data_IF_707119147194
#
_entry.id   IF_707119147194
#
_cell.length_a   1.000
_cell.length_b   1.000
_cell.length_c   1.000
_cell.angle_alpha   90.00
_cell.angle_beta   90.00
_cell.angle_gamma   90.00
#
_symmetry.space_group_name_H-M   'P 1'
#
loop_
_entity.id
_entity.type
_entity.pdbx_description
1 polymer ?
#
# COMPACT_ATOMS: atom_id res chain seq x y z
N UNK A 1 -17.65 21.48 -6.55
CA UNK A 1 -16.31 22.44 -6.43
C UNK A 1 -15.59 21.41 -7.13
N UNK A 2 -14.76 22.05 -8.00
CA UNK A 2 -14.56 21.01 -8.96
C UNK A 2 -12.80 20.33 -8.63
N UNK A 3 -12.95 18.72 -8.52
CA UNK A 3 -11.42 18.60 -8.03
C UNK A 3 -10.62 18.04 -9.37
N UNK A 4 -10.48 19.32 -9.77
CA UNK A 4 -9.21 18.74 -10.67
C UNK A 4 -7.58 18.45 -11.32
N UNK A 5 -7.08 18.18 -10.21
CA UNK A 5 -6.09 18.06 -9.80
C UNK A 5 -5.32 17.09 -9.17
N UNK A 6 -5.82 15.74 -8.91
CA UNK A 6 -5.36 14.48 -8.83
C UNK A 6 -4.98 13.40 -10.31
N UNK A 7 -3.78 13.31 -10.22
CA UNK A 7 -3.11 12.32 -11.18
C UNK A 7 -3.11 10.91 -10.82
N UNK A 8 -3.44 10.66 -9.48
CA UNK A 8 -3.30 9.37 -8.72
C UNK A 8 -4.43 9.19 -7.69
N UNK A 9 -5.67 9.20 -7.73
CA UNK A 9 -6.20 8.81 -6.70
C UNK A 9 -6.55 8.26 -6.11
N UNK A 10 -6.12 8.10 -4.63
CA UNK A 10 -6.00 7.39 -3.55
C UNK A 10 -7.73 6.39 -3.16
N UNK A 11 -7.62 5.10 -3.64
CA UNK A 11 -9.12 4.79 -2.64
C UNK A 11 -8.63 4.61 -1.18
N UNK A 12 -10.00 4.47 -0.15
CA UNK A 12 -9.98 4.41 1.06
C UNK A 12 -9.35 3.97 1.47
N UNK A 13 -8.58 3.06 2.42
CA UNK A 13 -7.80 1.75 2.76
C UNK A 13 -8.86 1.09 3.21
N UNK A 14 -8.93 -0.16 3.00
CA UNK A 14 -10.53 -0.80 3.04
C UNK A 14 -9.36 -2.23 4.06
N UNK A 15 -9.78 -2.39 5.54
CA UNK A 15 -9.67 -3.80 6.34
C UNK A 15 -10.53 -4.89 5.85
N UNK A 16 -10.23 -5.95 5.25
CA UNK A 16 -10.77 -7.23 5.32
C UNK A 16 -11.17 -7.98 6.46
N UNK A 17 -10.35 -8.28 7.42
CA UNK A 17 -10.40 -8.77 8.65
C UNK A 17 -10.33 -8.49 10.37
N UNK A 18 -11.04 -8.84 10.92
CA UNK A 18 -11.44 -8.28 12.14
C UNK A 18 -11.60 -9.43 13.32
N UNK A 19 -9.98 -8.86 14.40
CA UNK A 19 -9.69 -9.62 15.49
C UNK A 19 -9.99 -11.07 15.78
N UNK A 20 -8.74 -11.43 16.87
CA UNK A 20 -8.67 -11.94 17.88
C UNK A 20 -7.46 -11.07 18.56
N UNK A 21 -7.46 -10.84 19.65
CA UNK A 21 -6.73 -10.50 20.84
C UNK A 21 -5.82 -9.10 20.67
N UNK A 22 -6.00 -8.49 21.31
CA UNK A 22 -4.60 -7.26 21.47
C UNK A 22 -3.15 -7.47 21.69
N UNK A 23 -2.23 -7.35 20.92
CA UNK A 23 -0.81 -7.93 21.11
C UNK A 23 -0.53 -6.59 21.64
N UNK A 24 0.35 -7.26 23.30
CA UNK A 24 0.95 -6.78 24.19
C UNK A 24 2.31 -5.97 23.16
N UNK A 25 2.63 -4.89 24.04
CA UNK A 25 3.83 -4.38 23.71
C UNK A 25 5.10 -5.21 23.57
N UNK A 26 5.18 -6.25 23.37
CA UNK A 26 6.60 -7.19 23.41
C UNK A 26 7.43 -7.01 22.42
N UNK A 27 8.40 -7.19 22.98
CA UNK A 27 9.61 -7.53 22.39
C UNK A 27 8.93 -8.27 20.63
N UNK A 28 9.45 -8.13 19.45
CA UNK A 28 8.74 -8.57 18.19
C UNK A 28 10.12 -8.56 17.23
N UNK A 29 10.08 -9.47 16.60
CA UNK A 29 10.85 -9.80 15.13
C UNK A 29 10.57 -9.77 14.62
N UNK A 30 10.78 -8.48 13.58
CA UNK A 30 9.96 -7.68 12.68
C UNK A 30 10.64 -8.34 11.03
N UNK A 31 9.77 -8.88 10.36
CA UNK A 31 9.71 -9.24 8.67
C UNK A 31 9.44 -8.69 7.94
N UNK A 32 10.44 -8.36 6.86
CA UNK A 32 9.52 -7.78 5.40
C UNK A 32 9.83 -9.00 4.38
N UNK A 33 8.23 -9.15 3.94
CA UNK A 33 8.01 -10.11 2.62
C UNK A 33 7.82 -8.96 1.97
N UNK A 34 8.27 -9.12 0.38
CA UNK A 34 7.41 -8.48 -0.94
C UNK A 34 7.65 -7.02 -0.69
N UNK A 35 8.47 -6.52 -0.21
CA UNK A 35 9.40 -4.97 -0.20
C UNK A 35 10.42 -4.86 -0.91
N UNK A 36 11.12 -5.87 -1.99
CA UNK A 36 12.53 -5.93 -2.50
C UNK A 36 12.75 -4.27 -3.05
N UNK A 37 11.71 -3.52 -3.15
CA UNK A 37 12.03 -1.94 -4.38
C UNK A 37 11.98 -0.95 -3.39
N UNK A 38 11.26 -1.16 -2.08
CA UNK A 38 10.60 -0.88 -1.18
C UNK A 38 11.44 -0.31 -0.27
N UNK A 39 12.75 -0.01 0.15
CA UNK A 39 13.96 -0.09 1.02
C UNK A 39 13.58 1.60 2.16
N UNK A 40 12.85 2.31 1.60
CA UNK A 40 12.63 3.41 1.90
C UNK A 40 10.77 3.82 2.53
N UNK A 41 9.94 2.90 2.18
CA UNK A 41 8.87 2.67 3.11
C UNK A 41 9.59 1.42 3.99
N UNK A 42 10.11 0.47 3.92
CA UNK A 42 10.79 -0.53 5.04
C UNK A 42 10.85 0.55 6.35
N UNK A 43 12.01 1.69 5.80
CA UNK A 43 12.76 2.40 7.04
C UNK A 43 11.43 2.97 7.62
N UNK A 44 10.80 3.85 7.37
CA UNK A 44 9.61 4.84 7.65
C UNK A 44 8.66 4.09 8.02
N UNK A 45 8.24 2.43 8.02
CA UNK A 45 7.41 1.80 8.68
C UNK A 45 7.86 1.43 9.76
N UNK A 46 9.12 0.98 10.14
CA UNK A 46 9.96 0.47 11.01
C UNK A 46 10.17 1.05 12.04
N UNK A 47 10.29 2.90 11.52
CA UNK A 47 10.63 4.08 12.33
C UNK A 47 8.90 4.41 13.20
N UNK A 48 8.14 4.34 12.69
CA UNK A 48 6.89 4.86 12.90
C UNK A 48 6.18 3.24 13.87
N UNK A 49 6.71 1.99 13.80
CA UNK A 49 6.76 0.95 14.63
C UNK A 49 7.47 1.34 16.17
N UNK A 50 8.49 2.16 15.73
CA UNK A 50 9.65 2.26 17.02
C UNK A 50 8.75 3.34 17.96
N UNK A 51 8.63 4.16 16.85
CA UNK A 51 7.53 5.65 17.89
C UNK A 51 6.77 5.54 18.51
N UNK A 52 5.98 4.26 18.53
CA UNK A 52 4.83 4.04 18.94
C UNK A 52 5.00 3.16 19.97
N UNK A 53 6.40 2.63 19.98
CA UNK A 53 6.45 1.34 21.31
C UNK A 53 6.99 0.01 21.20
N UNK A 54 6.72 -0.60 19.84
CA UNK A 54 7.19 -1.62 19.77
C UNK A 54 8.22 -1.36 19.86
N UNK A 55 9.27 -2.98 20.87
CA UNK A 55 10.66 -3.25 20.79
C UNK A 55 10.71 -4.40 19.72
N UNK A 56 11.81 -4.18 18.94
CA UNK A 56 12.18 -4.69 18.19
C UNK A 56 13.58 -6.04 18.60
N UNK A 57 13.10 -7.40 18.81
CA UNK A 57 14.35 -8.40 19.04
C UNK A 57 14.52 -9.34 18.22
N UNK A 58 15.32 -9.30 17.08
CA UNK A 58 15.73 -10.28 16.40
C UNK A 58 16.01 -11.75 16.85
N UNK A 59 15.71 -12.32 18.42
CA UNK A 59 15.57 -13.40 19.00
C UNK A 59 14.54 -13.42 19.68
N UNK A 60 13.53 -12.19 19.68
CA UNK A 60 11.81 -12.66 20.09
C UNK A 60 11.67 -13.67 19.75
N UNK A 61 10.29 -14.73 20.09
CA UNK A 61 9.72 -16.16 20.14
C UNK A 61 8.32 -15.19 19.50
N UNK A 62 8.87 -13.78 19.44
CA UNK A 62 7.26 -13.28 18.77
C UNK A 62 7.06 -12.98 17.52
N UNK A 63 6.80 -12.87 16.18
CA UNK A 63 7.16 -12.25 15.19
C UNK A 63 6.14 -11.51 14.52
N UNK A 64 6.61 -10.72 13.95
CA UNK A 64 5.51 -9.06 12.98
C UNK A 64 5.92 -9.09 11.83
N UNK A 65 5.50 -10.08 11.18
CA UNK A 65 6.04 -10.19 9.03
C UNK A 65 4.54 -9.02 8.60
N UNK A 66 4.94 -8.23 7.80
CA UNK A 66 4.59 -7.22 6.84
C UNK A 66 5.05 -7.70 5.29
N UNK A 67 3.68 -8.11 4.87
CA UNK A 67 3.77 -9.09 3.45
C UNK A 67 3.14 -8.07 2.69
N UNK A 68 3.73 -7.61 1.62
CA UNK A 68 3.06 -6.65 0.32
C UNK A 68 3.09 -7.20 -0.41
N UNK A 69 2.15 -7.17 -1.00
CA UNK A 69 1.67 -8.36 -2.68
C UNK A 69 0.86 -7.23 -3.53
N UNK A 70 1.47 -7.09 -4.64
CA UNK A 70 0.70 -6.45 -5.16
C UNK A 70 -0.57 -7.40 -6.26
N UNK A 71 -1.70 -6.83 -6.13
CA UNK A 71 -2.99 -7.65 -6.45
C UNK A 71 -2.62 -6.81 -8.41
N UNK A 72 -3.41 -7.69 -9.33
CA UNK A 72 -3.46 -7.89 -10.69
C UNK A 72 -5.10 -7.12 -11.01
N UNK A 73 -4.87 -5.73 -11.52
CA UNK A 73 -6.20 -4.88 -11.15
C UNK A 73 -7.45 -5.41 -12.18
N UNK A 74 -8.34 -5.34 -11.81
CA UNK A 74 -9.77 -5.90 -12.20
C UNK A 74 -10.32 -4.65 -13.20
N UNK A 75 -10.91 -4.73 -14.38
CA UNK A 75 -11.36 -4.04 -15.18
C UNK A 75 -12.70 -4.83 -15.34
N UNK A 76 -13.67 -4.01 -15.43
CA UNK A 76 -14.81 -4.27 -15.99
C UNK A 76 -15.11 -4.34 -17.26
N UNK A 77 -14.16 -3.13 -17.76
CA UNK A 77 -14.08 -3.67 -19.39
C UNK A 77 -12.63 -3.29 -20.25
N UNK A 78 -12.14 -4.66 -19.62
CA UNK A 78 -10.73 -5.08 -20.40
C UNK A 78 -10.63 -4.55 -21.86
N UNK A 79 -11.32 -4.66 -22.56
CA UNK A 79 -11.31 -4.44 -23.96
C UNK A 79 -11.04 -2.71 -24.15
N UNK A 80 -11.87 -1.88 -23.11
CA UNK A 80 -11.84 -0.48 -23.40
C UNK A 80 -10.57 0.01 -22.84
N UNK A 81 -9.82 -0.52 -21.76
CA UNK A 81 -8.62 -0.20 -21.57
C UNK A 81 -7.51 -0.47 -22.34
N UNK A 82 -7.43 -1.53 -22.69
CA UNK A 82 -6.78 -1.82 -24.21
C UNK A 82 -6.65 -1.18 -25.20
N UNK A 83 -7.96 -0.33 -25.49
CA UNK A 83 -7.98 0.39 -26.40
C UNK A 83 -7.31 2.01 -26.12
N UNK A 84 -7.71 2.35 -24.71
CA UNK A 84 -7.36 3.53 -24.28
C UNK A 84 -5.96 3.24 -24.44
N UNK A 85 -4.86 2.02 -23.81
CA UNK A 85 -3.44 2.33 -23.65
C UNK A 85 -3.23 2.36 -25.77
N UNK A 86 -3.62 2.03 -26.00
CA UNK A 86 -3.49 1.66 -27.84
C UNK A 86 -3.33 3.42 -28.61
N UNK A 87 -4.29 4.18 -28.00
CA UNK A 87 -4.90 5.25 -28.10
C UNK A 87 -3.78 6.05 -27.38
N UNK A 88 -3.51 5.98 -26.21
CA UNK A 88 -2.07 6.86 -25.36
C UNK A 88 -0.77 6.81 -26.15
N UNK A 89 -0.32 5.30 -26.49
CA UNK A 89 0.61 4.75 -27.55
C UNK A 89 0.58 6.05 -28.88
N UNK A 90 -0.46 5.44 -29.41
CA UNK A 90 -0.53 5.93 -30.72
C UNK A 90 -0.40 7.66 -30.70
N UNK A 91 -0.81 8.00 -29.83
CA UNK A 91 -1.22 9.49 -30.15
C UNK A 91 0.21 10.20 -29.19
N UNK A 92 1.14 9.43 -28.72
CA UNK A 92 2.43 10.06 -28.41
C UNK A 92 2.49 10.43 -26.98
N UNK A 93 0.92 9.81 -26.22
CA UNK A 93 1.01 10.28 -25.28
C UNK A 93 -0.25 11.46 -24.72
N UNK A 94 -0.36 11.74 -25.73
CA UNK A 94 -1.41 13.16 -25.63
C UNK A 94 -2.99 13.10 -24.84
N UNK A 95 -3.58 11.23 -25.51
CA UNK A 95 -4.78 10.92 -25.04
C UNK A 95 -3.97 10.21 -23.64
N UNK A 96 -4.51 10.66 -22.42
CA UNK A 96 -4.26 10.06 -21.38
C UNK A 96 -4.98 8.58 -21.24
N UNK A 97 -4.07 7.77 -20.61
CA UNK A 97 -4.75 6.58 -20.42
C UNK A 97 -5.15 6.02 -18.63
N UNK A 98 -6.04 5.79 -18.31
CA UNK A 98 -6.60 5.15 -17.03
C UNK A 98 -6.29 4.09 -16.96
N UNK A 99 -4.84 3.88 -16.00
CA UNK A 99 -4.59 2.52 -14.85
C UNK A 99 -4.82 3.04 -13.35
N UNK A 100 -5.21 1.45 -13.07
CA UNK A 100 -5.71 0.99 -11.51
C UNK A 100 -4.05 0.00 -11.10
N UNK A 101 -4.12 0.49 -10.05
CA UNK A 101 -2.62 -0.30 -9.13
C UNK A 101 -3.68 -1.12 -7.84
N UNK A 102 -3.81 -2.08 -7.53
CA UNK A 102 -4.23 -3.09 -6.28
C UNK A 102 -2.89 -3.40 -5.75
N UNK A 103 -2.98 -3.29 -4.50
CA UNK A 103 -2.16 -3.65 -3.59
C UNK A 103 -2.08 -4.03 -2.50
N UNK A 104 -1.88 -5.10 -1.56
CA UNK A 104 -2.44 -5.56 0.15
C UNK A 104 -1.36 -5.52 0.62
N UNK A 105 -1.22 -5.02 2.03
CA UNK A 105 -0.45 -4.80 2.54
C UNK A 105 -0.94 -6.03 4.27
N UNK A 106 -0.25 -6.98 4.48
CA UNK A 106 -0.75 -7.89 5.41
C UNK A 106 0.20 -7.56 6.58
N UNK A 107 0.02 -7.46 7.55
CA UNK A 107 0.60 -7.66 9.06
C UNK A 107 0.15 -9.07 9.61
N UNK A 108 1.27 -9.81 9.76
CA UNK A 108 1.04 -11.59 10.06
C UNK A 108 1.86 -11.29 11.44
N UNK A 109 1.03 -11.56 12.55
CA UNK A 109 1.23 -11.54 13.81
C UNK A 109 1.60 -13.03 14.36
N UNK A 110 3.02 -13.77 14.14
CA UNK A 110 3.25 -15.09 14.51
C UNK A 110 3.79 -14.97 15.91
N UNK A 111 3.67 -16.17 17.03
CA UNK A 111 4.76 -16.96 18.38
C UNK A 111 4.80 -18.08 17.86
N UNK A 112 6.24 -18.48 18.13
CA UNK A 112 6.64 -19.49 18.31
C UNK A 112 6.23 -20.98 16.85
N UNK A 113 5.89 -20.17 15.84
CA UNK A 113 5.39 -20.15 14.94
C UNK A 113 3.98 -20.67 14.46
N UNK A 114 2.95 -20.42 15.16
CA UNK A 114 1.82 -20.38 14.97
C UNK A 114 1.01 -18.75 14.43
N UNK A 115 0.51 -18.78 13.82
CA UNK A 115 -0.13 -17.23 13.27
C UNK A 115 -1.14 -16.80 14.66
N UNK A 116 -1.01 -15.98 15.08
CA UNK A 116 -2.05 -15.49 16.08
C UNK A 116 -2.67 -14.56 15.49
N UNK A 117 -2.15 -13.39 14.44
CA UNK A 117 -3.16 -12.82 13.70
C UNK A 117 -2.87 -11.87 12.39
N UNK A 118 -3.75 -12.21 11.76
CA UNK A 118 -3.14 -10.89 10.27
C UNK A 118 -4.75 -10.46 10.10
N UNK A 119 -3.58 -9.51 9.41
CA UNK A 119 -4.96 -8.05 9.27
C UNK A 119 -3.92 -7.49 8.24
N UNK A 120 -5.30 -7.63 7.01
CA UNK A 120 -4.87 -7.35 5.90
C UNK A 120 -5.70 -6.10 5.06
N UNK A 121 -4.84 -5.05 4.97
CA UNK A 121 -5.35 -3.48 4.60
C UNK A 121 -4.96 -4.05 2.75
N UNK A 122 -6.38 -3.37 2.15
CA UNK A 122 -6.50 -3.26 0.62
C UNK A 122 -6.10 -1.68 0.67
N UNK A 123 -5.13 -1.38 -0.58
CA UNK A 123 -4.56 -0.12 -1.05
C UNK A 123 -5.05 -0.03 -2.33
N UNK A 124 -5.48 0.51 -2.60
CA UNK A 124 -6.15 1.16 -4.34
C UNK A 124 -5.58 2.51 -4.66
N UNK A 125 -5.35 2.54 -5.68
CA UNK A 125 -4.86 3.89 -6.55
C UNK A 125 -5.25 4.03 -7.93
N UNK A 126 -6.42 4.62 -8.44
CA UNK A 126 -6.43 5.40 -9.86
C UNK A 126 -5.37 6.14 -10.45
N UNK A 127 -4.77 6.05 -11.68
CA UNK A 127 -4.07 6.57 -12.18
C UNK A 127 -4.45 7.33 -13.31
N UNK A 128 -4.05 8.41 -13.54
CA UNK A 128 -4.20 8.83 -15.01
C UNK A 128 -2.47 9.01 -15.87
N UNK A 129 -2.16 8.41 -17.18
CA UNK A 129 -1.02 8.65 -17.64
C UNK A 129 -1.17 9.29 -18.86
N UNK A 130 -0.42 10.19 -19.11
CA UNK A 130 -0.21 10.68 -20.79
C UNK A 130 0.19 12.03 -20.51
N UNK A 131 1.08 12.78 -21.72
CA UNK A 131 1.66 14.21 -21.45
C UNK A 131 0.57 15.52 -20.48
N UNK A 132 -0.16 15.70 -21.00
CA UNK A 132 -1.54 16.58 -20.03
C UNK A 132 -1.57 16.36 -18.73
N UNK A 133 -0.99 15.02 -18.38
CA UNK A 133 -1.50 14.77 -16.59
C UNK A 133 -0.08 14.78 -16.14
N UNK A 134 1.22 14.84 -17.03
CA UNK A 134 2.43 15.22 -16.06
C UNK A 134 2.38 16.71 -15.15
N UNK A 135 1.94 17.70 -16.06
CA UNK A 135 1.46 18.81 -15.29
C UNK A 135 1.12 18.93 -13.94
N UNK A 136 -0.03 17.93 -14.16
CA UNK A 136 -0.52 18.03 -12.53
C UNK A 136 0.24 16.78 -11.81
N UNK A 137 0.61 16.07 -12.38
CA UNK A 137 1.81 15.07 -11.84
C UNK A 137 2.91 15.83 -11.05
N UNK A 138 2.76 17.05 -10.43
CA UNK A 138 3.86 18.00 -10.22
C UNK A 138 3.66 17.55 -8.81
N UNK A 139 2.37 17.95 -8.36
CA UNK A 139 1.83 18.19 -6.79
C UNK A 139 1.25 16.81 -6.21
N UNK A 140 1.15 15.48 -6.84
CA UNK A 140 0.42 14.09 -6.71
C UNK A 140 1.01 12.85 -7.27
N UNK A 141 2.28 12.72 -7.21
CA UNK A 141 3.20 11.84 -8.08
C UNK A 141 3.17 10.55 -7.27
N UNK A 142 2.79 9.57 -8.23
CA UNK A 142 2.16 8.24 -7.41
C UNK A 142 2.81 7.78 -6.66
N UNK A 143 3.81 7.49 -6.49
CA UNK A 143 5.39 7.20 -5.40
C UNK A 143 4.64 7.99 -3.94
N UNK A 144 4.36 9.18 -4.02
CA UNK A 144 4.35 9.80 -2.75
C UNK A 144 3.08 9.55 -1.98
N UNK A 145 1.87 9.47 -3.21
CA UNK A 145 0.35 8.94 -2.60
C UNK A 145 0.84 7.27 -1.96
N UNK A 146 1.66 6.83 -2.83
CA UNK A 146 1.39 5.40 -2.29
C UNK A 146 2.35 5.02 -0.93
N UNK A 147 3.30 6.20 -0.71
CA UNK A 147 3.85 5.67 0.33
C UNK A 147 2.83 6.47 1.49
N UNK A 148 1.97 7.26 1.76
CA UNK A 148 1.18 7.85 2.65
C UNK A 148 0.19 6.59 3.05
N UNK A 149 -0.34 5.99 1.99
CA UNK A 149 -1.22 4.66 2.23
C UNK A 149 -0.63 3.93 2.55
N UNK A 150 0.47 3.70 2.64
CA UNK A 150 1.45 2.63 3.35
C UNK A 150 1.22 3.18 5.00
N UNK A 151 1.88 3.87 5.69
CA UNK A 151 2.02 4.75 6.46
C UNK A 151 0.63 4.85 7.62
N UNK A 152 -0.29 5.36 6.47
CA UNK A 152 -1.58 5.25 7.06
C UNK A 152 -2.38 4.12 6.74
N UNK A 153 -2.06 2.81 6.24
CA UNK A 153 -2.34 1.56 6.95
C UNK A 153 -1.34 1.22 7.84
N UNK A 154 -0.60 1.09 8.02
CA UNK A 154 0.55 0.76 9.34
C UNK A 154 -0.26 1.50 10.76
N UNK A 155 -0.45 2.71 10.59
CA UNK A 155 -0.93 3.96 11.68
C UNK A 155 -2.53 3.04 12.02
N UNK A 156 -3.38 2.62 10.81
CA UNK A 156 -4.75 2.01 11.84
C UNK A 156 -4.31 0.54 12.22
N UNK A 157 -3.34 0.47 11.84
CA UNK A 157 -2.94 -1.18 12.11
C UNK A 157 -2.54 -1.29 13.98
N UNK A 158 -1.89 -0.22 14.12
CA UNK A 158 -1.09 0.02 14.79
C UNK A 158 -2.39 1.08 16.39
N UNK A 159 -3.39 1.51 15.91
CA UNK A 159 -4.30 2.07 16.70
C UNK A 159 -5.26 1.11 17.17
N UNK A 160 -5.28 -0.08 16.09
CA UNK A 160 -6.36 -1.31 16.70
C UNK A 160 -5.65 -2.36 17.72
N UNK A 161 -4.11 -1.90 18.00
CA UNK A 161 -3.29 -2.59 19.09
C UNK A 161 -3.29 -1.80 20.48
#
# INVERSE_FOLDING_TARGET
MFCFSCAAFPDPITSKERKLSSIGKEKVKLVFTGFYRYEQEKKAIMETLLKRGLKIDPNSDSELELILQKKEPTYKYIWIHRLNLLATFLSGGFFPSHIRTEQTITFRYSKLGDVERESIYEIGMDQWRGIPVIILMVFQWPNQVYKEQLIEATELEIKEI
#
